data_IF_371956547016
#
_entry.id   IF_371956547016
#
_cell.length_a   1.000
_cell.length_b   1.000
_cell.length_c   1.000
_cell.angle_alpha   90.00
_cell.angle_beta   90.00
_cell.angle_gamma   90.00
#
_symmetry.space_group_name_H-M   'P 1'
#
loop_
_entity.id
_entity.type
_entity.pdbx_description
1 polymer ?
#
# COMPACT_ATOMS: atom_id res chain seq x y z
N UNK A 1 -13.69 32.97 -12.81
CA UNK A 1 -13.26 32.00 -12.26
C UNK A 1 -12.27 31.64 -12.57
N UNK A 2 -10.92 32.03 -11.82
CA UNK A 2 -9.27 31.81 -12.32
C UNK A 2 -9.35 29.88 -11.81
N UNK A 3 -8.71 29.15 -12.34
CA UNK A 3 -8.39 27.63 -12.18
C UNK A 3 -6.98 27.54 -11.08
N UNK A 4 -6.29 27.60 -10.14
CA UNK A 4 -5.20 27.55 -9.97
C UNK A 4 -4.96 25.92 -9.26
N UNK A 5 -3.99 25.58 -9.69
CA UNK A 5 -3.13 23.98 -9.04
C UNK A 5 -2.35 24.51 -7.55
N UNK A 6 -2.68 23.80 -6.74
CA UNK A 6 -1.47 23.79 -5.53
C UNK A 6 -1.57 22.46 -5.35
N UNK A 7 -0.34 22.70 -4.40
CA UNK A 7 0.19 21.38 -3.43
C UNK A 7 0.29 21.79 -2.25
N UNK A 8 -1.23 21.03 -1.24
CA UNK A 8 -0.99 21.08 -0.04
C UNK A 8 0.18 19.63 0.48
N UNK A 9 1.45 20.26 1.28
CA UNK A 9 2.43 19.67 1.33
C UNK A 9 2.64 18.62 2.95
N UNK A 10 2.18 18.39 3.52
CA UNK A 10 2.49 17.96 5.00
C UNK A 10 3.13 18.62 5.75
N UNK A 11 3.74 19.48 5.78
CA UNK A 11 4.19 19.54 6.73
C UNK A 11 3.36 21.33 7.10
N UNK A 12 2.46 21.37 6.13
CA UNK A 12 1.49 22.72 5.99
C UNK A 12 1.83 23.56 5.01
N UNK A 13 2.95 23.86 4.20
CA UNK A 13 3.09 24.63 3.75
C UNK A 13 1.72 24.23 2.03
N UNK A 14 1.39 25.41 1.12
CA UNK A 14 0.93 25.16 0.17
C UNK A 14 1.99 25.89 -1.13
N UNK A 15 1.77 25.01 -2.15
CA UNK A 15 2.62 25.42 -3.02
C UNK A 15 2.12 25.11 -4.45
N UNK A 16 2.86 26.23 -5.48
CA UNK A 16 2.07 25.91 -6.73
C UNK A 16 1.68 27.55 -7.30
N UNK A 17 0.41 27.66 -8.00
CA UNK A 17 0.34 29.16 -8.42
C UNK A 17 0.13 30.28 -7.76
N UNK A 18 -0.51 29.45 -6.06
CA UNK A 18 -0.82 30.54 -4.79
C UNK A 18 0.37 29.76 -3.60
N UNK A 19 0.96 30.39 -3.21
CA UNK A 19 1.57 29.76 -1.58
C UNK A 19 1.17 30.16 -0.57
N UNK A 20 1.32 29.74 0.75
CA UNK A 20 0.68 29.89 1.55
C UNK A 20 0.54 28.82 3.06
N UNK A 21 -0.06 28.64 3.93
CA UNK A 21 -0.07 27.54 4.82
C UNK A 21 -1.68 27.20 5.05
N UNK A 22 -1.53 25.39 5.16
CA UNK A 22 -2.60 25.19 5.88
C UNK A 22 -2.52 24.09 6.98
N UNK A 23 -3.51 24.04 7.47
CA UNK A 23 -3.76 23.43 8.53
C UNK A 23 -5.31 22.65 8.66
N UNK A 24 -5.33 21.02 10.05
CA UNK A 24 -6.63 20.85 9.81
C UNK A 24 -6.83 20.48 11.49
N UNK A 25 -7.75 20.49 12.32
CA UNK A 25 -8.13 20.11 13.32
C UNK A 25 -8.14 18.82 13.09
N UNK A 26 -7.23 18.02 13.93
CA UNK A 26 -7.19 16.08 14.53
C UNK A 26 -8.39 15.76 14.99
N UNK A 27 -8.98 14.66 14.16
CA UNK A 27 -10.39 14.16 14.22
C UNK A 27 -11.57 14.72 14.05
N UNK A 28 -11.33 15.85 12.84
CA UNK A 28 -12.43 16.75 12.82
C UNK A 28 -12.42 16.97 11.02
N UNK A 29 -13.22 17.24 9.89
CA UNK A 29 -13.41 17.60 8.99
C UNK A 29 -12.80 18.99 8.89
N UNK A 30 -12.57 19.65 9.85
CA UNK A 30 -12.33 21.21 10.14
C UNK A 30 -11.17 21.58 8.98
N UNK A 31 -11.03 22.20 8.55
CA UNK A 31 -9.40 23.27 7.96
C UNK A 31 -9.79 24.26 7.93
N UNK A 32 -8.13 24.95 7.82
CA UNK A 32 -8.07 26.08 7.87
C UNK A 32 -6.75 26.29 6.53
N UNK A 33 -6.86 27.41 5.39
CA UNK A 33 -5.63 28.26 4.64
C UNK A 33 -5.72 29.09 4.85
N UNK A 34 -4.31 29.99 4.55
CA UNK A 34 -4.34 31.30 4.54
C UNK A 34 -3.35 31.52 3.44
N UNK A 35 -3.60 31.94 2.62
CA UNK A 35 -3.55 32.39 1.23
C UNK A 35 -3.07 33.87 0.46
N UNK A 36 -1.98 33.70 0.24
CA UNK A 36 -2.22 35.83 0.02
C UNK A 36 -2.13 36.23 1.19
N UNK A 37 -1.78 36.03 2.40
CA UNK A 37 -2.27 36.57 3.96
C UNK A 37 -3.68 36.83 3.78
N UNK A 38 -4.76 35.97 2.76
CA UNK A 38 -6.04 36.01 3.63
C UNK A 38 -6.30 34.76 4.30
N UNK A 39 -6.79 34.67 5.17
CA UNK A 39 -7.46 33.17 6.25
C UNK A 39 -8.73 32.81 5.75
N UNK A 40 -9.02 31.88 5.04
CA UNK A 40 -10.22 30.88 4.62
C UNK A 40 -9.96 29.66 5.79
N UNK A 41 -11.57 29.36 6.32
CA UNK A 41 -11.66 28.06 6.90
C UNK A 41 -12.72 27.61 6.36
N UNK A 42 -12.99 26.54 6.70
CA UNK A 42 -14.14 25.60 6.20
C UNK A 42 -13.87 23.97 6.99
N UNK A 43 -14.02 23.57 5.49
CA UNK A 43 -14.31 21.43 5.74
C UNK A 43 -13.64 20.60 4.39
N UNK A 44 -13.10 19.80 4.71
CA UNK A 44 -12.76 18.48 3.65
C UNK A 44 -13.56 17.41 4.30
N UNK A 45 -14.14 17.20 2.98
CA UNK A 45 -15.07 16.46 2.81
C UNK A 45 -15.19 14.87 1.85
N UNK A 46 -15.41 13.99 1.35
CA UNK A 46 -14.95 13.00 0.63
C UNK A 46 -16.47 13.32 -0.42
N UNK A 47 -16.64 13.12 -1.56
CA UNK A 47 -17.76 12.99 -2.50
C UNK A 47 -17.46 12.09 -3.48
N UNK A 48 -17.77 11.62 -4.62
CA UNK A 48 -18.19 11.29 -5.55
C UNK A 48 -18.15 12.28 -6.52
N UNK A 49 -16.86 12.37 -7.56
CA UNK A 49 -16.86 12.83 -8.93
C UNK A 49 -18.03 12.63 -10.05
N UNK A 50 -17.79 13.34 -10.58
CA UNK A 50 -18.76 13.42 -12.01
C UNK A 50 -18.58 12.37 -13.25
N UNK A 51 -17.43 11.81 -12.95
CA UNK A 51 -16.83 10.78 -13.73
C UNK A 51 -17.66 9.72 -13.68
N UNK A 52 -17.75 8.70 -14.98
CA UNK A 52 -18.28 8.10 -15.38
C UNK A 52 -18.10 6.74 -14.17
N UNK A 53 -16.87 6.50 -13.76
CA UNK A 53 -16.05 5.58 -12.52
C UNK A 53 -16.53 6.25 -11.40
N UNK A 54 -17.56 7.33 -11.13
CA UNK A 54 -17.83 7.71 -9.56
C UNK A 54 -16.84 7.57 -8.52
N UNK A 55 -15.51 8.29 -9.00
CA UNK A 55 -14.14 7.80 -7.93
C UNK A 55 -14.63 9.17 -6.63
N UNK A 56 -14.07 8.27 -5.38
CA UNK A 56 -14.27 8.75 -4.40
C UNK A 56 -12.96 10.24 -4.52
N UNK A 57 -13.60 11.41 -4.48
CA UNK A 57 -12.42 12.73 -4.27
C UNK A 57 -12.60 13.41 -3.25
N UNK A 58 -11.10 13.74 -2.71
CA UNK A 58 -11.53 15.06 -1.80
C UNK A 58 -11.33 16.36 -2.26
N UNK A 59 -12.45 16.76 -1.57
CA UNK A 59 -13.36 18.01 -1.80
C UNK A 59 -12.94 18.79 -0.34
N UNK A 60 -12.89 20.40 -0.67
CA UNK A 60 -12.79 21.59 -0.18
C UNK A 60 -13.72 22.54 -0.40
N UNK A 61 -14.55 23.45 0.75
CA UNK A 61 -15.25 24.31 0.52
C UNK A 61 -14.84 25.33 1.57
N UNK A 62 -14.09 26.18 1.64
CA UNK A 62 -13.61 27.43 2.22
C UNK A 62 -14.39 28.69 2.07
N UNK A 63 -14.33 29.29 3.38
CA UNK A 63 -14.80 31.11 3.41
C UNK A 63 -13.65 31.40 3.65
N UNK A 64 -13.59 32.54 3.48
CA UNK A 64 -12.51 33.96 3.60
C UNK A 64 -13.06 35.21 4.37
N UNK A 65 -12.39 36.10 4.86
CA UNK A 65 -13.15 37.18 5.49
C UNK A 65 -13.44 37.51 3.93
N UNK A 66 -14.91 38.72 4.31
CA UNK A 66 -15.89 39.47 2.70
C UNK A 66 -16.51 38.52 1.90
N UNK A 67 -16.57 37.32 2.34
CA UNK A 67 -17.47 36.32 1.92
C UNK A 67 -16.55 35.61 0.54
N UNK A 68 -15.45 35.97 0.53
CA UNK A 68 -14.75 35.36 -0.86
C UNK A 68 -15.23 33.93 -0.90
N UNK A 69 -15.41 32.84 -1.24
CA UNK A 69 -15.19 30.93 -1.48
C UNK A 69 -14.11 30.65 -2.36
N UNK A 70 -13.48 29.75 -1.42
CA UNK A 70 -12.36 28.88 -2.42
C UNK A 70 -12.87 27.38 -2.23
N UNK A 71 -12.86 26.64 -3.41
CA UNK A 71 -13.54 25.28 -3.53
C UNK A 71 -12.27 24.95 -4.19
N UNK A 72 -11.88 23.47 -4.17
CA UNK A 72 -11.30 22.62 -4.96
C UNK A 72 -11.53 21.21 -4.44
N UNK A 73 -11.68 20.32 -5.84
CA UNK A 73 -10.92 18.70 -5.72
C UNK A 73 -9.76 18.89 -5.62
N UNK A 74 -9.08 17.49 -5.05
CA UNK A 74 -7.95 16.87 -4.78
C UNK A 74 -7.44 16.07 -5.89
N UNK A 75 -7.53 16.46 -7.17
CA UNK A 75 -7.10 15.52 -8.13
C UNK A 75 -6.66 14.25 -7.75
N UNK A 76 -7.25 13.21 -7.79
CA UNK A 76 -6.87 11.96 -7.02
C UNK A 76 -5.56 11.74 -7.81
N UNK A 77 -4.54 12.13 -7.02
CA UNK A 77 -3.43 11.55 -7.05
C UNK A 77 -3.62 9.89 -7.56
N UNK A 78 -4.24 9.45 -8.28
CA UNK A 78 -4.62 7.71 -8.48
C UNK A 78 -3.36 7.47 -8.11
N UNK A 79 -3.34 6.98 -6.48
CA UNK A 79 -2.57 5.91 -5.58
C UNK A 79 -3.17 4.98 -6.41
N UNK A 80 -2.61 4.39 -7.26
CA UNK A 80 -2.75 3.19 -7.83
C UNK A 80 -2.74 1.90 -6.47
N UNK A 81 -3.85 2.02 -5.78
CA UNK A 81 -4.23 1.06 -5.00
C UNK A 81 -4.46 -0.19 -4.92
N UNK A 82 -3.22 -0.62 -5.03
CA UNK A 82 -3.18 -2.17 -5.93
C UNK A 82 -3.87 -3.33 -4.99
N UNK A 83 -4.72 -3.08 -4.74
CA UNK A 83 -6.12 -3.73 -4.13
C UNK A 83 -6.19 -5.29 -5.18
N UNK A 84 -6.81 -5.83 -4.02
CA UNK A 84 -7.35 -7.11 -5.00
C UNK A 84 -6.71 -8.53 -4.78
N UNK A 85 -7.36 -9.55 -5.92
CA UNK A 85 -6.88 -10.70 -5.32
C UNK A 85 -5.94 -11.09 -6.68
N UNK A 86 -4.34 -11.49 -6.23
CA UNK A 86 -3.56 -11.75 -6.91
C UNK A 86 -2.90 -13.17 -6.73
N UNK A 87 -2.33 -13.47 -8.16
CA UNK A 87 -0.76 -14.53 -7.95
C UNK A 87 0.56 -13.45 -8.03
N UNK A 88 1.41 -14.13 -6.95
CA UNK A 88 2.43 -13.50 -6.31
C UNK A 88 3.86 -14.14 -7.74
N UNK A 89 4.30 -13.69 -8.60
CA UNK A 89 5.43 -14.28 -9.22
C UNK A 89 6.59 -13.52 -8.98
N UNK A 90 7.65 -14.28 -8.50
CA UNK A 90 8.90 -13.67 -8.49
C UNK A 90 9.08 -13.74 -10.14
N UNK A 91 10.35 -12.78 -10.00
CA UNK A 91 11.00 -12.42 -11.19
C UNK A 91 12.18 -13.26 -11.40
N UNK A 92 13.11 -13.52 -10.92
CA UNK A 92 14.00 -14.14 -11.21
C UNK A 92 13.37 -16.25 -10.97
N UNK A 93 12.81 -16.75 -10.31
CA UNK A 93 12.60 -17.77 -10.59
C UNK A 93 11.63 -18.11 -11.33
N UNK A 94 10.63 -17.42 -11.68
CA UNK A 94 9.67 -17.17 -12.43
C UNK A 94 8.09 -17.80 -11.71
N UNK A 95 8.38 -18.81 -9.98
CA UNK A 95 7.54 -19.36 -9.63
C UNK A 95 6.76 -18.07 -8.71
N UNK A 96 5.32 -18.85 -8.02
CA UNK A 96 4.43 -18.21 -7.71
C UNK A 96 4.75 -18.21 -6.26
N UNK A 97 4.38 -17.20 -5.17
CA UNK A 97 4.49 -17.33 -3.63
C UNK A 97 2.98 -18.52 -3.62
N UNK A 98 3.90 -19.03 -2.33
CA UNK A 98 2.62 -20.17 -2.00
C UNK A 98 2.58 -20.23 -0.46
N UNK A 99 1.16 -20.50 -0.23
CA UNK A 99 1.52 -21.57 1.33
C UNK A 99 1.41 -22.72 1.42
N UNK A 100 2.71 -23.28 2.13
CA UNK A 100 3.08 -24.94 1.97
C UNK A 100 1.93 -25.59 2.48
N UNK A 101 1.95 -26.31 1.31
CA UNK A 101 0.85 -27.65 1.56
C UNK A 101 -0.38 -27.42 1.52
N UNK A 102 -0.91 -25.87 1.35
CA UNK A 102 -2.04 -25.26 1.28
C UNK A 102 -2.58 -25.23 2.42
N UNK A 103 -1.97 -25.41 3.99
CA UNK A 103 -2.33 -25.19 5.20
C UNK A 103 -2.92 -24.19 5.17
N UNK A 104 -3.86 -23.87 6.18
CA UNK A 104 -4.96 -23.27 6.66
C UNK A 104 -4.57 -22.50 8.00
N UNK A 105 -3.59 -23.41 8.99
CA UNK A 105 -2.81 -23.30 10.31
C UNK A 105 -2.21 -21.73 10.43
N UNK A 106 -1.82 -21.21 11.50
CA UNK A 106 -0.83 -20.37 11.98
C UNK A 106 0.65 -20.79 11.75
N UNK A 107 1.35 -20.12 11.43
CA UNK A 107 2.68 -20.50 11.25
C UNK A 107 3.10 -21.17 9.74
N UNK A 108 2.01 -21.48 9.09
CA UNK A 108 2.04 -22.53 7.93
C UNK A 108 3.12 -21.18 7.01
N UNK A 109 4.01 -22.09 6.83
CA UNK A 109 5.81 -21.88 5.77
C UNK A 109 4.86 -20.57 4.26
N UNK A 110 5.60 -19.98 4.37
CA UNK A 110 5.49 -19.62 2.88
C UNK A 110 6.66 -19.72 1.88
N UNK A 111 6.41 -19.63 0.56
CA UNK A 111 7.39 -20.58 0.25
C UNK A 111 7.14 -20.47 -1.31
N UNK A 112 8.04 -20.61 -2.38
CA UNK A 112 7.67 -20.55 -3.91
C UNK A 112 7.39 -21.66 -4.52
N UNK A 113 6.36 -21.67 -5.41
CA UNK A 113 5.92 -23.20 -6.15
C UNK A 113 5.62 -22.88 -7.36
N UNK A 114 6.06 -24.22 -8.47
CA UNK A 114 5.46 -23.78 -10.20
C UNK A 114 3.34 -23.60 -10.10
N UNK A 115 3.19 -23.06 -10.58
CA UNK A 115 1.86 -22.27 -10.64
C UNK A 115 1.05 -23.79 -10.91
N UNK A 116 -0.17 -23.73 -9.90
CA UNK A 116 -0.72 -24.89 -9.81
C UNK A 116 -2.24 -24.25 -9.99
N UNK A 117 -2.48 -23.24 -9.88
CA UNK A 117 -3.82 -22.32 -9.67
C UNK A 117 -5.22 -22.20 -8.48
N UNK A 118 -4.58 -22.89 -7.48
CA UNK A 118 -4.89 -23.53 -5.80
C UNK A 118 -5.14 -22.14 -5.22
N UNK A 119 -5.99 -22.26 -4.59
CA UNK A 119 -6.48 -20.96 -3.22
C UNK A 119 -4.63 -20.96 -2.64
N UNK A 120 -3.87 -21.69 -2.44
CA UNK A 120 -2.21 -21.35 -1.86
C UNK A 120 -1.78 -20.48 -2.33
N UNK A 121 -1.92 -20.00 -3.85
CA UNK A 121 -1.10 -19.52 -4.47
C UNK A 121 -1.90 -18.17 -4.77
N UNK A 122 -3.23 -18.15 -3.94
CA UNK A 122 -4.37 -16.57 -4.41
C UNK A 122 -4.00 -15.66 -2.75
N UNK A 123 -3.41 -14.62 -3.20
CA UNK A 123 -3.49 -13.77 -2.39
C UNK A 123 -4.27 -11.74 -2.58
N UNK A 124 -5.10 -11.80 -1.26
CA UNK A 124 -5.76 -11.28 -1.61
C UNK A 124 -4.71 -9.44 -0.75
N UNK A 125 -5.14 -8.48 -1.57
CA UNK A 125 -4.06 -7.62 -1.18
C UNK A 125 -5.66 -6.47 -0.74
N UNK A 126 -5.12 -5.88 0.55
CA UNK A 126 -5.96 -5.07 0.95
C UNK A 126 -5.00 -3.72 1.90
N UNK A 127 -5.64 -2.16 1.25
CA UNK A 127 -4.88 -1.63 2.28
C UNK A 127 -5.29 -1.21 3.84
N UNK A 128 -4.42 -0.51 4.08
CA UNK A 128 -4.98 -0.51 5.84
C UNK A 128 -5.31 1.26 5.79
N UNK A 129 -4.88 2.06 4.85
CA UNK A 129 -5.40 3.54 4.76
C UNK A 129 -3.90 4.33 4.80
N UNK A 130 -2.54 3.63 5.31
CA UNK A 130 -1.50 4.67 5.67
C UNK A 130 -0.93 4.23 4.55
N UNK A 131 -1.04 3.89 3.33
CA UNK A 131 0.15 3.30 2.82
C UNK A 131 0.81 2.28 2.62
N UNK A 132 0.17 1.12 3.51
CA UNK A 132 0.61 -0.44 3.66
C UNK A 132 -0.72 -0.93 3.88
N UNK A 133 -0.45 -2.38 3.47
CA UNK A 133 -1.04 -3.46 2.64
C UNK A 133 -0.76 -4.43 3.73
N UNK A 134 -2.06 -4.91 4.01
CA UNK A 134 -2.04 -6.71 4.40
C UNK A 134 -2.37 -7.48 3.11
N UNK A 135 -1.68 -8.18 2.98
CA UNK A 135 -1.66 -9.45 2.00
C UNK A 135 -2.14 -10.84 2.28
N UNK A 136 -3.63 -10.88 2.52
CA UNK A 136 -4.39 -12.13 2.80
C UNK A 136 -3.74 -13.55 2.14
N UNK A 137 -3.75 -14.19 2.67
CA UNK A 137 -3.75 -15.83 2.29
C UNK A 137 -4.93 -16.56 1.73
N UNK A 138 -5.31 -17.08 0.44
CA UNK A 138 -6.20 -17.45 -0.16
C UNK A 138 -5.95 -18.84 0.74
N UNK A 139 -5.55 -19.80 0.92
CA UNK A 139 -5.35 -21.07 1.41
C UNK A 139 -6.07 -20.92 3.22
N UNK A 140 -6.00 -19.83 3.41
CA UNK A 140 -6.78 -19.77 4.69
C UNK A 140 -7.93 -18.95 4.64
N UNK A 141 -8.62 -19.09 3.11
CA UNK A 141 -10.31 -18.24 2.65
C UNK A 141 -10.01 -16.57 3.08
N UNK A 142 -8.37 -16.36 3.45
CA UNK A 142 -8.58 -14.82 3.68
C UNK A 142 -8.76 -14.37 4.76
N UNK A 143 -8.41 -14.95 5.75
CA UNK A 143 -8.54 -14.66 7.27
C UNK A 143 -7.23 -14.49 7.62
N UNK A 144 -6.10 -14.68 7.40
CA UNK A 144 -4.48 -14.81 7.90
C UNK A 144 -3.88 -13.88 6.95
N UNK A 145 -2.99 -13.51 6.64
CA UNK A 145 -2.32 -12.49 6.51
C UNK A 145 -0.60 -13.04 6.22
N UNK A 146 0.14 -12.91 5.35
CA UNK A 146 1.25 -12.88 5.62
C UNK A 146 1.76 -12.28 7.10
N UNK A 147 2.60 -12.66 7.54
CA UNK A 147 3.29 -12.12 8.63
C UNK A 147 5.38 -12.34 9.10
N UNK A 148 5.53 -11.55 9.43
CA UNK A 148 7.42 -11.65 9.41
C UNK A 148 7.36 -12.13 11.00
N UNK A 149 7.83 -13.35 10.64
CA UNK A 149 7.59 -14.32 11.86
C UNK A 149 8.58 -13.35 13.11
N UNK A 150 7.91 -13.53 14.11
CA UNK A 150 7.74 -12.95 15.79
C UNK A 150 8.18 -11.43 15.46
N UNK A 151 7.62 -10.80 14.17
CA UNK A 151 8.08 -8.70 14.49
C UNK A 151 9.10 -8.79 14.24
N UNK A 152 9.99 -9.84 13.79
CA UNK A 152 11.67 -9.48 13.27
C UNK A 152 12.13 -8.38 12.57
N UNK A 153 13.05 -7.68 12.64
CA UNK A 153 13.18 -6.91 11.74
C UNK A 153 14.53 -7.46 11.25
N UNK A 154 15.09 -8.70 11.54
CA UNK A 154 16.60 -8.71 11.00
C UNK A 154 16.26 -9.86 9.56
N UNK A 155 17.24 -9.70 8.88
CA UNK A 155 17.73 -10.18 7.55
C UNK A 155 17.60 -12.07 7.63
N UNK A 156 17.08 -12.68 6.75
CA UNK A 156 16.84 -14.37 6.84
C UNK A 156 15.45 -14.38 7.65
N UNK A 157 14.66 -13.42 8.87
CA UNK A 157 13.69 -13.73 9.21
C UNK A 157 11.96 -14.48 8.03
N UNK A 158 11.98 -15.84 8.32
CA UNK A 158 11.03 -16.56 7.31
C UNK A 158 9.79 -15.44 7.70
N UNK A 159 8.89 -15.75 6.78
CA UNK A 159 7.42 -15.18 6.43
C UNK A 159 6.88 -16.35 6.59
N UNK A 160 5.89 -16.17 7.27
CA UNK A 160 4.48 -17.12 7.33
C UNK A 160 3.36 -16.70 7.25
N UNK A 161 1.99 -17.64 7.69
CA UNK A 161 0.51 -17.41 7.45
C UNK A 161 0.55 -16.79 8.81
N UNK A 162 -0.72 -16.01 9.56
CA UNK A 162 -0.69 -15.69 10.59
C UNK A 162 -1.96 -15.30 10.85
N UNK A 163 -2.87 -15.38 12.06
CA UNK A 163 -3.76 -15.10 11.94
C UNK A 163 -3.78 -13.06 12.09
N UNK A 164 -4.84 -12.82 11.79
CA UNK A 164 -5.22 -11.15 11.22
C UNK A 164 -5.02 -10.32 12.19
N UNK A 165 -3.89 -9.49 13.15
CA UNK A 165 -3.74 -9.22 14.50
C UNK A 165 -3.61 -7.47 14.40
N UNK A 166 -3.39 -7.36 12.79
CA UNK A 166 -3.04 -5.69 12.30
C UNK A 166 -1.80 -5.31 13.76
N UNK A 167 -0.84 -6.03 13.13
CA UNK A 167 0.51 -5.71 14.25
C UNK A 167 1.45 -4.88 12.73
N UNK A 168 2.69 -4.55 13.01
CA UNK A 168 3.20 -4.00 12.06
C UNK A 168 4.10 -5.39 11.33
N UNK A 169 4.35 -6.35 12.07
CA UNK A 169 4.99 -7.47 10.82
C UNK A 169 4.02 -7.99 10.31
N UNK A 170 2.56 -7.59 10.11
CA UNK A 170 1.68 -8.35 9.06
C UNK A 170 0.94 -7.12 8.00
N UNK A 171 2.08 -5.58 7.90
CA UNK A 171 2.05 -4.75 7.27
C UNK A 171 3.10 -4.85 6.35
N UNK A 172 2.38 -4.38 4.92
CA UNK A 172 3.70 -4.22 3.94
C UNK A 172 3.50 -3.27 2.87
N UNK A 173 4.62 -2.60 2.55
CA UNK A 173 4.23 -1.28 1.30
C UNK A 173 4.88 -2.14 -0.06
N UNK A 174 4.16 -1.82 -0.89
CA UNK A 174 4.62 -2.04 -2.29
C UNK A 174 4.92 -0.75 -2.85
N UNK A 175 6.31 -1.53 -3.37
CA UNK A 175 7.14 -0.21 -4.12
C UNK A 175 6.99 -0.65 -5.43
N UNK A 176 6.86 -0.15 -6.19
CA UNK A 176 7.21 -0.43 -8.10
C UNK A 176 8.25 0.12 -8.66
N UNK A 177 8.87 -0.78 -8.74
CA UNK A 177 10.33 -0.49 -9.55
C UNK A 177 9.78 -0.31 -10.85
N UNK A 178 11.20 0.88 -11.97
CA UNK A 178 11.11 1.17 -12.91
C UNK A 178 10.85 0.11 -14.01
N UNK A 179 11.11 -1.33 -14.02
CA UNK A 179 10.44 -2.36 -14.73
C UNK A 179 9.77 -2.82 -14.76
N UNK A 180 8.44 -2.37 -13.91
CA UNK A 180 7.30 -2.62 -13.41
C UNK A 180 7.30 -3.23 -12.80
N UNK A 181 7.55 -4.45 -12.06
CA UNK A 181 7.85 -4.94 -10.95
C UNK A 181 7.71 -4.24 -9.52
N UNK A 182 7.91 -5.03 -8.44
CA UNK A 182 7.02 -4.96 -7.03
C UNK A 182 8.36 -5.23 -6.26
N UNK A 183 8.87 -4.33 -4.89
CA UNK A 183 9.51 -5.03 -3.67
C UNK A 183 8.04 -4.57 -2.86
N UNK A 184 8.19 -5.84 -2.32
CA UNK A 184 6.85 -6.10 -0.81
C UNK A 184 7.46 -5.82 0.09
N UNK A 185 8.18 -4.77 0.50
CA UNK A 185 8.64 -4.27 2.17
C UNK A 185 7.89 -4.43 2.76
N UNK A 186 8.76 -5.06 4.07
CA UNK A 186 8.17 -5.53 5.53
C UNK A 186 7.92 -4.18 6.21
N UNK A 187 7.24 -3.87 6.95
CA UNK A 187 6.94 -2.49 8.08
C UNK A 187 7.79 -2.79 9.22
N UNK A 188 7.89 -3.83 9.55
CA UNK A 188 8.82 -4.34 10.63
C UNK A 188 10.09 -4.32 10.96
N UNK A 189 10.76 -4.31 9.69
CA UNK A 189 11.89 -3.40 8.93
C UNK A 189 11.84 -2.22 8.83
N UNK A 190 11.59 -1.45 8.66
CA UNK A 190 11.03 0.10 8.67
C UNK A 190 11.27 0.21 7.55
N UNK A 191 10.82 -0.71 6.46
CA UNK A 191 10.81 -0.86 4.83
C UNK A 191 12.26 -1.12 4.57
N UNK A 192 12.97 -1.42 5.01
CA UNK A 192 14.62 -1.52 4.70
C UNK A 192 14.70 -3.32 4.05
N UNK A 193 13.65 -3.99 4.68
CA UNK A 193 14.28 -5.76 4.12
C UNK A 193 12.54 -5.89 3.11
N UNK A 194 12.59 -6.92 2.17
CA UNK A 194 11.40 -7.26 1.92
C UNK A 194 11.08 -8.59 1.63
N UNK A 195 10.72 -9.36 0.80
CA UNK A 195 10.45 -9.95 0.59
C UNK A 195 11.39 -11.04 -0.30
N UNK A 196 12.51 -12.41 -0.10
CA UNK A 196 12.94 -12.49 -0.75
C UNK A 196 13.33 -14.11 -0.55
N UNK A 197 13.43 -14.35 -2.29
CA UNK A 197 13.69 -16.16 -2.06
C UNK A 197 14.94 -16.47 -1.46
N UNK A 198 14.96 -16.67 -0.75
CA UNK A 198 16.13 -17.61 0.02
C UNK A 198 16.97 -18.43 -0.94
N UNK A 199 18.29 -17.68 -0.61
CA UNK A 199 19.21 -18.75 -1.23
C UNK A 199 19.57 -18.55 -2.97
N UNK A 200 18.84 -17.94 -3.60
CA UNK A 200 18.23 -17.60 -5.07
C UNK A 200 17.78 -18.91 -5.59
N UNK A 201 16.45 -19.85 -4.90
CA UNK A 201 16.55 -21.08 -4.77
C UNK A 201 15.44 -20.72 -6.41
N UNK A 202 15.64 -21.69 -7.36
CA UNK A 202 14.96 -21.74 -8.32
C UNK A 202 13.99 -22.80 -8.20
N UNK A 203 13.87 -23.41 -7.28
CA UNK A 203 13.25 -25.06 -7.32
C UNK A 203 12.02 -24.55 -6.62
N UNK A 204 10.91 -25.58 -6.73
CA UNK A 204 9.34 -25.17 -5.87
C UNK A 204 9.62 -25.83 -4.30
N UNK A 205 9.35 -25.46 -3.36
CA UNK A 205 9.65 -25.50 -2.17
C UNK A 205 10.73 -24.20 -1.66
N UNK A 206 11.31 -24.17 -2.29
CA UNK A 206 12.12 -22.48 -1.86
C UNK A 206 11.46 -21.70 -0.75
N UNK A 207 12.34 -21.25 0.42
CA UNK A 207 11.74 -20.64 1.11
C UNK A 207 11.54 -19.48 1.22
N UNK A 208 10.65 -18.67 1.69
CA UNK A 208 10.96 -16.93 1.25
C UNK A 208 10.75 -16.17 2.74
N UNK A 209 11.78 -15.62 2.85
CA UNK A 209 12.16 -15.03 3.99
C UNK A 209 12.34 -13.47 3.49
N UNK A 210 12.33 -12.38 4.62
CA UNK A 210 12.83 -11.11 4.57
C UNK A 210 14.11 -10.72 4.53
N UNK A 211 14.88 -10.14 3.66
CA UNK A 211 16.03 -9.45 3.73
C UNK A 211 16.45 -8.21 3.03
N UNK A 212 16.99 -7.64 3.60
CA UNK A 212 18.02 -6.24 3.00
C UNK A 212 17.46 -6.42 1.39
N UNK A 213 16.76 -5.28 1.32
CA UNK A 213 16.64 -4.63 0.03
C UNK A 213 17.52 -3.78 -0.97
N UNK A 214 18.14 -4.66 -2.09
CA UNK A 214 19.10 -4.22 -2.80
C UNK A 214 18.70 -4.19 -4.32
N UNK A 215 17.49 -4.39 -4.67
CA UNK A 215 16.94 -4.57 -5.99
C UNK A 215 17.00 -5.65 -6.95
N UNK A 216 17.67 -7.08 -6.18
CA UNK A 216 17.82 -8.33 -6.73
C UNK A 216 16.28 -8.70 -7.61
N UNK A 217 16.86 -9.89 -8.69
CA UNK A 217 15.30 -10.28 -9.13
C UNK A 217 14.96 -10.41 -8.09
N UNK A 218 15.44 -11.61 -7.39
CA UNK A 218 14.71 -12.21 -6.30
C UNK A 218 14.04 -12.30 -5.35
N UNK A 219 14.03 -10.33 -5.07
CA UNK A 219 13.05 -9.68 -4.37
C UNK A 219 11.88 -8.88 -5.06
N UNK A 220 11.96 -9.24 -6.42
CA UNK A 220 11.05 -8.36 -7.67
C UNK A 220 10.05 -9.51 -7.86
N UNK A 221 8.75 -8.92 -7.66
CA UNK A 221 7.65 -9.42 -7.85
C UNK A 221 6.70 -9.07 -9.07
N UNK A 222 5.94 -9.70 -9.34
CA UNK A 222 4.83 -9.34 -10.42
C UNK A 222 3.65 -9.92 -9.83
N UNK A 223 2.72 -8.94 -10.14
CA UNK A 223 1.18 -9.06 -9.35
C UNK A 223 0.31 -9.22 -10.79
N UNK A 224 -0.31 -10.22 -10.92
CA UNK A 224 -0.94 -10.85 -11.56
C UNK A 224 -2.21 -10.95 -11.02
N UNK A 225 -3.71 -10.49 -11.42
CA UNK A 225 -4.93 -10.63 -11.29
C UNK A 225 -5.03 -11.13 -11.29
N UNK A 226 -5.98 -12.34 -10.44
CA UNK A 226 -7.00 -13.37 -10.44
C UNK A 226 -8.14 -12.88 -11.41
N UNK A 227 -8.53 -13.75 -12.52
CA UNK A 227 -9.69 -13.37 -13.52
C UNK A 227 -10.87 -14.08 -12.49
#
# INVERSE_FOLDING_TARGET
>A
LTTQKVKLNSNGKITGDVTGSWSYIKGTYYCQMVIDGVMYKGVFFKQKDETPSHNEVMTFSLIGKNNQTIWGTKNSVKVNKTEGTFYIRNKFSGKYLDVADGSSADHANIQQWAYNGLASQKYKIVSNGDGYYYILTGASNYTKALDVAMGSAADGTNIVQYSLNKGTNQLFKLSKQSDGTYAVLSKASSCKSGLDVYDWSRNSGGNINQWNFWGGDCQKWILAAVK
#
